data_IF_550544659297
#
_entry.id   IF_550544659297
#
_cell.length_a   1.000
_cell.length_b   1.000
_cell.length_c   1.000
_cell.angle_alpha   90.00
_cell.angle_beta   90.00
_cell.angle_gamma   90.00
#
_symmetry.space_group_name_H-M   'P 1'
#
loop_
_entity.id
_entity.type
_entity.pdbx_description
1 polymer ?
#
# COMPACT_ATOMS: atom_id res chain seq x y z
N UNK A 1 -3.45 25.30 6.43
CA UNK A 1 -4.04 24.44 8.11
C UNK A 1 -2.75 24.96 8.28
N UNK A 2 -2.33 25.09 9.84
CA UNK A 2 -1.71 25.33 10.80
C UNK A 2 -0.69 24.35 11.26
N UNK A 3 0.84 24.39 10.75
CA UNK A 3 1.41 23.06 11.20
C UNK A 3 1.59 22.57 12.05
N UNK A 4 1.49 23.44 13.29
CA UNK A 4 1.69 23.34 14.68
C UNK A 4 0.50 22.47 15.23
N UNK A 5 -0.85 23.06 15.06
CA UNK A 5 -1.95 22.23 15.24
C UNK A 5 -2.04 20.90 14.51
N UNK A 6 -1.82 20.13 13.36
CA UNK A 6 -1.03 19.05 12.91
C UNK A 6 -0.31 18.25 13.44
N UNK A 7 0.60 18.98 13.62
CA UNK A 7 1.59 18.10 14.74
C UNK A 7 1.49 17.43 15.88
N UNK A 8 0.19 18.32 16.94
CA UNK A 8 -0.93 17.62 17.85
C UNK A 8 -1.60 16.47 17.36
N UNK A 9 -2.39 16.89 16.29
CA UNK A 9 -2.91 15.86 15.72
C UNK A 9 -2.02 14.59 15.46
N UNK A 10 -1.16 14.99 14.39
CA UNK A 10 -0.28 13.28 14.11
C UNK A 10 0.55 13.17 15.43
N UNK A 11 0.48 13.38 16.56
CA UNK A 11 1.17 12.62 17.74
C UNK A 11 0.05 11.65 18.21
N UNK A 12 -1.46 11.87 17.85
CA UNK A 12 -2.53 11.01 18.53
C UNK A 12 -2.41 10.06 17.53
N UNK A 13 -2.42 10.12 16.08
CA UNK A 13 -3.02 9.49 14.70
C UNK A 13 -2.05 8.86 14.15
N UNK A 14 -1.03 9.07 14.51
CA UNK A 14 0.29 8.23 13.52
C UNK A 14 0.29 6.74 14.14
N UNK A 15 0.63 6.71 15.67
CA UNK A 15 0.82 5.47 16.12
C UNK A 15 -0.61 4.53 15.79
N UNK A 16 -1.58 4.69 15.79
CA UNK A 16 -2.77 3.88 15.72
C UNK A 16 -2.78 2.94 14.29
N UNK A 17 -3.63 1.84 14.97
CA UNK A 17 -3.40 0.46 13.57
C UNK A 17 -4.31 0.72 12.98
N UNK A 18 -4.58 1.64 12.28
CA UNK A 18 -5.59 2.00 11.26
C UNK A 18 -5.31 1.94 9.88
N UNK A 19 -6.17 1.73 8.85
CA UNK A 19 -5.74 2.21 7.59
C UNK A 19 -5.76 3.33 6.93
N UNK A 20 -4.67 3.93 5.92
CA UNK A 20 -5.01 5.20 5.53
C UNK A 20 -5.54 6.17 5.41
N UNK A 21 -7.24 5.57 4.75
CA UNK A 21 -7.99 6.01 4.64
C UNK A 21 -8.79 6.50 5.87
N UNK A 22 -8.81 5.58 7.38
CA UNK A 22 -9.24 5.90 8.35
C UNK A 22 -8.27 7.08 9.31
N UNK A 23 -6.96 6.78 8.77
CA UNK A 23 -5.88 7.92 9.65
C UNK A 23 -6.72 8.98 9.49
N UNK A 24 -6.63 9.26 7.95
CA UNK A 24 -6.85 10.68 7.35
C UNK A 24 -8.06 11.83 7.67
N UNK A 25 -9.44 10.51 7.58
CA UNK A 25 -10.41 11.09 8.10
C UNK A 25 -10.33 11.50 9.81
N UNK A 26 -9.61 10.45 10.73
CA UNK A 26 -9.40 11.34 11.88
C UNK A 26 -8.33 11.89 12.35
N UNK A 27 -7.67 12.63 11.61
CA UNK A 27 -6.63 13.41 11.05
C UNK A 27 -7.23 14.74 10.85
N UNK A 28 -8.06 14.72 9.95
CA UNK A 28 -8.67 15.94 9.42
C UNK A 28 -10.24 15.76 10.75
N UNK A 29 -11.14 14.84 10.73
CA UNK A 29 -11.77 15.50 12.03
C UNK A 29 -11.50 16.08 13.55
N UNK A 30 -9.84 15.57 13.88
CA UNK A 30 -8.94 15.92 15.30
C UNK A 30 -8.74 17.50 14.75
N UNK A 31 -8.15 17.71 13.51
CA UNK A 31 -7.78 19.08 13.25
C UNK A 31 -8.88 19.97 13.10
N UNK A 32 -9.83 19.81 12.74
CA UNK A 32 -11.03 20.55 12.82
C UNK A 32 -11.63 21.01 14.05
N UNK A 33 -11.19 20.08 15.04
CA UNK A 33 -11.83 20.30 16.24
C UNK A 33 -10.82 20.87 16.92
N UNK A 34 -9.66 20.73 16.52
CA UNK A 34 -8.15 21.71 17.39
C UNK A 34 -8.52 23.06 16.78
N UNK A 35 -8.68 23.40 15.71
CA UNK A 35 -8.78 24.75 14.72
C UNK A 35 -9.48 25.31 15.55
N UNK A 36 -10.72 24.16 15.66
CA UNK A 36 -12.22 25.29 16.39
C UNK A 36 -11.24 25.90 17.67
N UNK A 37 -11.10 24.89 18.79
CA UNK A 37 -10.43 25.48 20.14
C UNK A 37 -9.88 26.62 19.70
N UNK A 38 -8.62 26.65 19.33
CA UNK A 38 -7.36 27.81 18.48
C UNK A 38 -8.64 28.86 18.55
N UNK A 39 -9.24 28.98 17.24
CA UNK A 39 -9.64 29.94 17.06
C UNK A 39 -10.45 31.09 18.67
N UNK A 40 -11.35 29.79 19.05
CA UNK A 40 -11.70 30.46 20.38
C UNK A 40 -10.55 30.73 21.24
N UNK A 41 -9.86 30.20 21.07
CA UNK A 41 -8.50 30.49 22.43
C UNK A 41 -7.99 32.20 21.64
N UNK A 42 -7.56 32.12 20.56
CA UNK A 42 -7.30 33.35 19.61
C UNK A 42 -8.12 34.53 19.55
N UNK A 43 -9.49 34.53 19.88
CA UNK A 43 -10.09 35.51 19.66
C UNK A 43 -10.36 36.24 21.33
N UNK A 44 -9.29 35.46 22.76
CA UNK A 44 -10.06 36.22 23.32
C UNK A 44 -9.25 37.22 23.30
N UNK A 45 -9.55 38.60 24.03
CA UNK A 45 -8.46 39.90 23.76
C UNK A 45 -7.09 39.62 24.34
N UNK A 46 -6.35 40.58 23.42
CA UNK A 46 -5.03 40.67 23.84
C UNK A 46 -4.25 38.89 24.00
N UNK A 47 -4.63 37.94 23.35
CA UNK A 47 -4.20 36.64 23.40
C UNK A 47 -2.99 36.50 22.16
N UNK A 48 -1.98 35.98 22.37
CA UNK A 48 -0.60 35.83 21.25
C UNK A 48 -0.93 34.48 20.99
N UNK A 49 -0.85 34.44 19.22
CA UNK A 49 -1.27 33.22 18.55
C UNK A 49 -0.43 32.20 19.31
N UNK A 50 0.88 32.09 19.94
CA UNK A 50 1.56 31.39 20.60
C UNK A 50 0.85 31.11 22.53
N UNK A 51 0.15 31.35 22.87
CA UNK A 51 -0.53 31.48 23.95
C UNK A 51 -1.93 31.24 23.86
N UNK A 52 -2.61 31.18 22.34
CA UNK A 52 -3.41 30.66 21.97
C UNK A 52 -3.30 28.81 21.52
N UNK A 53 -2.03 28.62 21.11
CA UNK A 53 -1.85 27.21 20.48
C UNK A 53 -1.81 26.50 21.61
N UNK A 54 -0.89 26.96 22.48
CA UNK A 54 -0.83 26.29 23.97
C UNK A 54 -2.08 25.96 24.37
N UNK A 55 -2.72 26.91 24.79
CA UNK A 55 -4.28 26.72 25.23
C UNK A 55 -4.89 25.99 24.91
N UNK A 56 -5.05 25.70 23.68
CA UNK A 56 -5.74 24.82 22.67
C UNK A 56 -5.43 23.75 22.79
N UNK A 57 -3.87 23.46 22.58
CA UNK A 57 -3.25 21.76 23.06
C UNK A 57 -3.36 21.19 24.24
N UNK A 58 -3.47 22.73 25.24
CA UNK A 58 -3.94 21.80 26.67
C UNK A 58 -5.56 21.30 27.16
N UNK A 59 -6.29 22.43 25.91
CA UNK A 59 -7.58 22.17 26.14
C UNK A 59 -8.76 20.87 25.39
N UNK A 60 -7.73 20.71 24.27
CA UNK A 60 -7.85 19.43 23.57
C UNK A 60 -7.61 18.11 24.17
N UNK A 61 -6.67 17.66 25.01
CA UNK A 61 -6.33 16.72 26.17
C UNK A 61 -5.37 16.32 26.07
N UNK A 62 -4.66 15.22 26.95
CA UNK A 62 -4.09 14.23 27.03
C UNK A 62 -3.84 13.54 25.92
N UNK A 63 -2.81 13.24 24.17
CA UNK A 63 -2.90 12.48 23.30
C UNK A 63 -2.78 11.07 24.01
N UNK A 64 -2.74 10.67 24.60
CA UNK A 64 -2.30 9.07 25.27
C UNK A 64 -3.68 8.46 25.81
N UNK A 65 -4.44 9.77 26.04
CA UNK A 65 -6.40 9.67 26.75
C UNK A 65 -7.12 8.89 25.53
N UNK A 66 -6.46 10.67 24.27
CA UNK A 66 -7.41 10.48 22.88
C UNK A 66 -6.74 9.38 22.08
N UNK A 67 -5.90 8.94 22.35
CA UNK A 67 -5.35 7.95 21.42
C UNK A 67 -6.30 6.34 21.61
N UNK A 68 -6.58 6.42 23.17
CA UNK A 68 -6.79 5.37 23.81
C UNK A 68 -8.43 5.21 23.41
N UNK A 69 -9.33 6.07 23.77
CA UNK A 69 -10.27 6.17 22.98
C UNK A 69 -10.51 5.87 21.45
N UNK A 70 -9.48 6.58 20.47
CA UNK A 70 -9.71 6.19 19.08
C UNK A 70 -9.43 5.11 18.91
N UNK A 71 -8.71 4.22 19.35
CA UNK A 71 -8.35 2.72 19.58
C UNK A 71 -9.32 1.83 19.37
N UNK A 72 -9.96 2.76 20.56
CA UNK A 72 -11.45 1.59 20.72
C UNK A 72 -12.52 1.76 19.78
N UNK A 73 -12.45 2.62 18.89
CA UNK A 73 -13.49 2.97 17.62
C UNK A 73 -12.80 2.00 16.41
N UNK A 74 -11.36 1.60 16.52
CA UNK A 74 -10.87 1.10 15.50
C UNK A 74 -11.18 -0.27 15.24
N UNK A 75 -12.05 -1.01 14.22
CA UNK A 75 -12.30 -2.42 14.78
C UNK A 75 -11.04 -3.47 14.53
N UNK A 76 -11.20 -4.34 15.04
CA UNK A 76 -9.97 -5.72 15.24
C UNK A 76 -9.68 -5.91 13.77
N UNK A 77 -10.29 -6.05 12.93
CA UNK A 77 -10.02 -6.74 11.85
C UNK A 77 -9.36 -5.59 10.85
N UNK A 78 -9.14 -4.43 10.99
CA UNK A 78 -8.78 -3.65 10.94
C UNK A 78 -7.09 -3.36 11.05
N UNK A 79 -7.33 -3.52 12.54
CA UNK A 79 -6.02 -3.52 13.42
C UNK A 79 -5.08 -4.72 12.63
N UNK A 80 -5.46 -6.13 12.52
CA UNK A 80 -5.16 -7.24 11.67
C UNK A 80 -4.73 -6.78 10.58
N UNK A 81 -5.09 -6.09 9.73
CA UNK A 81 -4.83 -6.21 8.46
C UNK A 81 -3.71 -5.25 8.46
N UNK A 82 -3.53 -3.93 9.31
CA UNK A 82 -2.71 -2.95 9.22
C UNK A 82 -1.54 -3.66 10.10
N UNK A 83 -1.49 -4.77 10.29
CA UNK A 83 -0.45 -5.89 10.72
C UNK A 83 0.29 -6.56 9.87
N UNK A 84 -0.77 -7.20 9.03
CA UNK A 84 -0.79 -7.69 7.77
C UNK A 84 0.08 -7.22 6.54
N UNK A 85 -0.59 -5.58 6.47
CA UNK A 85 -0.06 -4.73 5.29
C UNK A 85 1.62 -4.25 6.01
N UNK A 86 1.97 -4.08 7.20
CA UNK A 86 3.11 -3.42 7.49
C UNK A 86 4.37 -4.62 7.07
N UNK A 87 3.83 -6.25 7.95
CA UNK A 87 4.26 -6.92 7.41
C UNK A 87 4.62 -7.82 6.30
N UNK A 88 4.06 -7.58 5.18
CA UNK A 88 3.74 -8.34 3.79
C UNK A 88 4.22 -6.70 3.12
N UNK A 89 3.45 -5.94 3.00
CA UNK A 89 3.45 -4.59 1.61
C UNK A 89 4.54 -3.26 2.03
N UNK A 90 4.65 -3.29 2.80
CA UNK A 90 5.05 -1.95 3.41
C UNK A 90 6.97 -2.21 3.27
N UNK A 91 7.24 -1.33 2.63
CA UNK A 91 8.85 -1.00 2.69
C UNK A 91 9.29 -0.73 3.86
N UNK A 92 10.33 -1.38 4.85
CA UNK A 92 10.99 -1.15 5.51
C UNK A 92 11.43 0.42 5.85
N UNK A 93 12.02 0.94 7.13
CA UNK A 93 12.91 2.07 7.11
C UNK A 93 14.27 1.87 6.82
N UNK A 94 14.52 1.85 5.79
CA UNK A 94 16.30 1.70 5.19
C UNK A 94 16.51 0.58 4.70
N UNK A 95 15.18 -0.36 4.17
CA UNK A 95 15.44 -1.42 3.40
C UNK A 95 15.36 -0.75 1.71
N UNK A 96 16.30 -1.09 1.16
CA UNK A 96 16.50 -0.65 -0.43
C UNK A 96 15.29 -1.07 -1.38
N UNK A 97 15.39 -0.42 -2.36
CA UNK A 97 14.11 -1.00 -3.31
C UNK A 97 14.04 -2.60 -3.62
N UNK A 98 15.76 -2.50 -3.79
CA UNK A 98 15.45 -4.25 -4.36
C UNK A 98 15.42 -5.37 -3.59
N UNK A 99 15.89 -5.20 -2.32
CA UNK A 99 15.41 -5.63 -1.46
C UNK A 99 13.83 -6.21 -1.13
N UNK A 100 13.25 -4.72 -1.04
CA UNK A 100 11.56 -4.86 -1.17
C UNK A 100 11.05 -5.84 -1.81
N UNK A 101 11.40 -5.03 -3.44
CA UNK A 101 10.37 -5.60 -4.62
C UNK A 101 11.02 -7.53 -3.76
N UNK A 102 12.46 -8.04 -3.81
CA UNK A 102 12.54 -8.78 -3.98
C UNK A 102 11.60 -9.86 -2.44
N UNK A 103 11.61 -9.16 -1.71
CA UNK A 103 10.68 -9.79 -0.41
C UNK A 103 9.26 -9.71 -0.84
N UNK A 104 8.83 -8.90 -1.39
CA UNK A 104 7.23 -8.80 -2.39
C UNK A 104 7.41 -10.14 -3.18
N UNK A 105 8.23 -10.41 -3.91
CA UNK A 105 8.10 -11.60 -4.73
C UNK A 105 8.00 -13.04 -3.67
N UNK A 106 9.08 -13.05 -2.87
CA UNK A 106 9.25 -13.89 -1.96
C UNK A 106 7.62 -14.40 -1.35
N UNK A 107 7.03 -13.66 -0.79
CA UNK A 107 5.62 -13.30 -0.35
C UNK A 107 4.61 -14.33 -1.39
N UNK A 108 4.65 -13.53 -2.44
CA UNK A 108 3.84 -14.11 -3.35
C UNK A 108 3.81 -15.32 -3.93
N UNK A 109 5.29 -15.69 -4.08
CA UNK A 109 5.81 -17.19 -4.11
C UNK A 109 5.54 -18.30 -3.38
N UNK A 110 5.19 -17.75 -1.98
CA UNK A 110 4.95 -19.01 -0.85
C UNK A 110 3.60 -18.51 -0.61
N UNK A 111 2.64 -17.40 -0.98
CA UNK A 111 1.16 -17.51 -1.15
C UNK A 111 0.72 -18.70 -2.14
N UNK A 112 1.57 -18.60 -3.31
CA UNK A 112 1.23 -19.63 -4.55
C UNK A 112 1.30 -21.06 -4.24
N UNK A 113 2.40 -21.76 -3.22
CA UNK A 113 2.54 -22.64 -3.05
C UNK A 113 1.65 -22.96 -1.59
N UNK A 114 1.30 -22.29 -0.54
CA UNK A 114 0.49 -22.42 0.14
C UNK A 114 -0.91 -22.52 -0.19
N UNK A 115 -1.80 -21.59 -1.49
CA UNK A 115 -2.33 -22.19 -1.86
C UNK A 115 -2.18 -23.57 -2.80
N UNK A 116 -1.19 -23.58 -3.68
CA UNK A 116 -1.54 -25.30 -4.26
C UNK A 116 -1.44 -26.19 -3.48
N UNK A 117 -1.01 -26.26 -2.48
CA UNK A 117 -1.23 -26.96 -1.06
C UNK A 117 -2.84 -27.04 -0.93
N UNK A 118 -3.17 -25.86 -0.07
CA UNK A 118 -4.70 -26.24 0.11
C UNK A 118 -5.40 -27.08 -1.28
N UNK A 119 -5.41 -26.72 -2.22
CA UNK A 119 -5.85 -27.64 -3.34
C UNK A 119 -5.52 -28.78 -3.34
N UNK A 120 -4.47 -29.07 -3.62
CA UNK A 120 -3.79 -30.57 -2.98
C UNK A 120 -4.52 -31.18 -2.21
N UNK A 121 -5.17 -30.51 -0.81
CA UNK A 121 -5.41 -31.19 0.34
C UNK A 121 -6.84 -31.49 -0.32
N UNK A 122 -7.86 -30.53 -0.63
CA UNK A 122 -9.36 -30.50 -1.25
C UNK A 122 -9.09 -31.86 -2.87
N UNK A 123 -8.47 -32.00 -3.18
CA UNK A 123 -8.32 -32.71 -4.22
C UNK A 123 -8.25 -34.71 -3.54
N UNK A 124 -7.15 -34.44 -2.58
CA UNK A 124 -7.43 -35.75 -2.24
C UNK A 124 -8.35 -36.37 -1.38
N UNK A 125 -8.86 -35.63 -1.12
CA UNK A 125 -10.32 -35.59 -0.09
C UNK A 125 -11.62 -35.83 -0.94
N UNK A 126 -11.72 -35.29 -2.23
CA UNK A 126 -12.71 -35.28 -3.25
C UNK A 126 -12.38 -36.95 -3.88
N UNK A 127 -11.65 -37.53 -3.52
CA UNK A 127 -11.45 -38.92 -3.88
C UNK A 127 -11.13 -39.16 -5.90
N UNK A 128 -10.50 -38.38 -5.99
CA UNK A 128 -9.76 -37.99 -7.36
C UNK A 128 -8.32 -38.29 -7.31
N UNK A 129 -8.03 -38.94 -8.44
CA UNK A 129 -6.89 -39.45 -8.17
C UNK A 129 -5.67 -38.59 -8.51
N UNK A 130 -4.56 -39.01 -7.56
CA UNK A 130 -3.57 -37.71 -7.39
C UNK A 130 -3.37 -36.80 -8.48
N UNK A 131 -2.79 -35.57 -8.72
CA UNK A 131 -2.75 -34.97 -9.73
C UNK A 131 -1.57 -35.64 -9.77
N UNK A 132 -1.58 -35.60 -11.47
CA UNK A 132 -0.24 -36.55 -12.44
C UNK A 132 1.51 -35.39 -12.06
N UNK A 133 2.16 -36.03 -12.26
CA UNK A 133 3.47 -35.48 -12.70
C UNK A 133 3.68 -34.26 -13.01
N UNK A 134 2.75 -34.08 -14.14
CA UNK A 134 2.51 -32.92 -15.45
C UNK A 134 1.98 -31.55 -14.56
N UNK A 135 1.27 -31.76 -13.77
CA UNK A 135 0.39 -30.75 -12.86
C UNK A 135 1.55 -30.64 -12.12
N UNK A 136 2.24 -31.02 -11.45
CA UNK A 136 3.76 -30.23 -10.33
C UNK A 136 4.37 -29.35 -11.22
N UNK A 137 5.11 -29.93 -12.54
CA UNK A 137 5.64 -29.31 -13.63
C UNK A 137 5.08 -27.77 -13.87
N UNK A 138 4.20 -27.90 -13.80
CA UNK A 138 3.09 -26.59 -14.04
C UNK A 138 2.79 -25.69 -13.39
N UNK A 139 2.55 -26.35 -12.20
CA UNK A 139 2.52 -25.59 -10.86
C UNK A 139 3.60 -24.68 -10.60
N UNK A 140 4.74 -25.36 -10.86
CA UNK A 140 6.27 -24.72 -10.11
C UNK A 140 6.16 -23.60 -11.34
N UNK A 141 6.01 -23.72 -12.49
CA UNK A 141 6.47 -22.40 -13.40
C UNK A 141 5.24 -21.51 -13.03
N UNK A 142 4.20 -21.80 -12.54
CA UNK A 142 3.03 -20.94 -11.96
C UNK A 142 3.76 -20.04 -11.02
N UNK A 143 3.91 -20.98 -9.70
CA UNK A 143 5.05 -20.25 -8.59
C UNK A 143 5.99 -19.18 -9.01
N UNK A 144 6.71 -19.80 -10.22
CA UNK A 144 8.07 -19.02 -10.55
C UNK A 144 7.66 -17.55 -11.20
N UNK A 145 6.86 -17.60 -12.34
CA UNK A 145 6.19 -16.53 -12.98
C UNK A 145 5.29 -15.50 -11.70
N UNK A 146 4.38 -15.72 -11.08
CA UNK A 146 3.82 -15.29 -9.97
C UNK A 146 4.66 -14.80 -9.25
N UNK A 147 5.96 -14.82 -8.80
CA UNK A 147 7.03 -14.36 -7.86
C UNK A 147 7.92 -12.89 -8.74
N UNK A 148 8.31 -13.70 -9.48
CA UNK A 148 9.29 -13.09 -10.97
C UNK A 148 8.00 -11.64 -11.31
N UNK A 149 6.77 -11.94 -11.56
CA UNK A 149 5.70 -11.31 -11.81
C UNK A 149 5.45 -9.83 -10.80
N UNK A 150 5.82 -10.11 -9.51
CA UNK A 150 5.21 -9.82 -8.42
C UNK A 150 6.34 -8.40 -8.40
N UNK A 151 7.74 -9.44 -8.25
CA UNK A 151 9.02 -8.56 -8.49
C UNK A 151 9.28 -7.41 -9.44
N UNK A 152 8.65 -7.47 -10.64
CA UNK A 152 9.24 -7.22 -11.45
C UNK A 152 7.92 -5.66 -11.77
N UNK A 153 6.42 -6.33 -11.22
CA UNK A 153 5.67 -4.88 -11.03
C UNK A 153 5.65 -3.98 -9.82
N UNK A 154 6.33 -4.60 -9.28
CA UNK A 154 6.42 -3.88 -7.88
C UNK A 154 7.65 -3.15 -8.07
N UNK A 155 9.02 -3.53 -8.79
CA UNK A 155 9.66 -2.42 -9.07
C UNK A 155 9.31 -1.27 -10.08
N UNK A 156 8.80 -1.63 -11.16
CA UNK A 156 8.12 -0.64 -12.23
C UNK A 156 6.75 0.46 -11.44
N UNK A 157 6.03 -0.37 -10.61
CA UNK A 157 5.39 0.69 -10.00
C UNK A 157 6.15 1.81 -9.50
N UNK A 158 7.14 1.61 -8.53
CA UNK A 158 7.85 2.27 -8.06
C UNK A 158 8.69 3.54 -8.91
N UNK A 159 8.85 2.97 -10.05
CA UNK A 159 9.60 3.65 -10.87
C UNK A 159 8.56 4.87 -11.35
N UNK A 160 7.43 4.09 -12.31
CA UNK A 160 6.16 5.08 -12.40
C UNK A 160 5.86 5.76 -11.56
N UNK A 161 5.38 5.63 -9.86
CA UNK A 161 5.62 6.07 -9.15
C UNK A 161 6.62 7.96 -8.78
N UNK A 162 7.74 7.36 -9.04
CA UNK A 162 8.34 8.83 -9.20
C UNK A 162 8.22 9.49 -10.58
N UNK A 163 7.61 9.23 -11.27
CA UNK A 163 7.34 10.39 -12.61
C UNK A 163 6.20 11.27 -11.94
N UNK A 164 5.23 10.94 -10.97
CA UNK A 164 4.35 11.59 -10.39
C UNK A 164 5.20 13.06 -9.57
N UNK A 165 5.05 13.93 -9.46
CA UNK A 165 5.52 15.25 -8.66
C UNK A 165 3.82 16.04 -7.99
N UNK A 166 4.42 16.27 -6.55
CA UNK A 166 3.10 17.27 -6.12
C UNK A 166 3.41 18.64 -5.90
N UNK A 167 2.17 19.40 -6.58
CA UNK A 167 2.60 21.00 -6.47
C UNK A 167 1.28 21.77 -6.32
N UNK A 168 1.41 22.06 -5.01
CA UNK A 168 -0.02 22.59 -4.35
C UNK A 168 -1.12 21.71 -4.23
N UNK A 169 -1.02 20.21 -3.69
CA UNK A 169 -2.36 19.36 -3.42
C UNK A 169 -2.36 18.79 -4.82
N UNK A 170 -1.90 19.17 -6.31
CA UNK A 170 -2.02 18.42 -6.98
C UNK A 170 -0.76 17.54 -7.24
N UNK A 171 -1.76 16.39 -8.00
CA UNK A 171 -0.36 15.57 -8.68
C UNK A 171 0.06 16.20 -10.34
N UNK A 172 1.26 16.70 -9.98
CA UNK A 172 1.03 16.86 -11.76
C UNK A 172 1.93 15.50 -12.31
N UNK A 173 1.94 15.30 -13.43
CA UNK A 173 2.86 14.26 -14.30
C UNK A 173 3.43 14.75 -14.81
N UNK A 174 5.47 14.36 -14.50
CA UNK A 174 6.62 15.11 -14.61
C UNK A 174 7.22 14.22 -16.06
N UNK A 175 7.25 12.88 -15.78
CA UNK A 175 7.55 11.54 -16.03
C UNK A 175 6.84 11.03 -17.15
N UNK A 176 5.99 11.70 -18.13
CA UNK A 176 4.73 10.91 -19.01
C UNK A 176 5.47 9.68 -19.43
N UNK A 177 6.91 9.62 -20.32
CA UNK A 177 7.15 8.86 -21.03
C UNK A 177 7.25 7.78 -20.22
N UNK A 178 8.05 7.64 -19.17
CA UNK A 178 8.36 6.84 -17.65
C UNK A 178 7.38 5.81 -16.89
N UNK A 179 6.22 6.72 -17.27
CA UNK A 179 4.69 5.77 -16.41
C UNK A 179 4.41 5.16 -17.79
N UNK A 180 4.20 5.84 -19.01
CA UNK A 180 3.91 5.11 -20.78
C UNK A 180 4.86 3.71 -20.63
N UNK A 181 6.19 3.93 -20.74
CA UNK A 181 6.97 2.52 -20.49
C UNK A 181 7.08 1.78 -19.34
N UNK A 182 6.57 2.32 -18.25
CA UNK A 182 6.35 1.11 -17.06
C UNK A 182 5.45 0.71 -17.13
N UNK A 183 4.13 0.94 -17.82
CA UNK A 183 2.88 0.76 -18.07
C UNK A 183 3.25 -0.48 -18.97
N UNK A 184 3.18 -0.36 -20.00
CA UNK A 184 3.72 -1.25 -21.53
C UNK A 184 5.01 -2.17 -20.85
N UNK A 185 5.67 -1.88 -20.38
CA UNK A 185 6.36 -3.15 -20.24
C UNK A 185 5.40 -3.99 -18.66
N UNK A 186 4.72 -3.78 -18.19
CA UNK A 186 4.37 -4.19 -17.42
C UNK A 186 3.23 -5.22 -18.02
N UNK A 187 2.80 -4.55 -18.82
CA UNK A 187 1.84 -5.27 -19.62
C UNK A 187 2.14 -6.51 -20.62
N UNK A 188 3.33 -5.77 -21.31
CA UNK A 188 4.56 -7.38 -21.96
C UNK A 188 4.23 -8.14 -20.82
N UNK A 189 5.51 -8.39 -19.66
CA UNK A 189 5.54 -8.76 -18.61
C UNK A 189 4.70 -10.32 -18.07
N UNK A 190 3.17 -9.75 -17.70
CA UNK A 190 2.31 -10.55 -17.58
C UNK A 190 1.45 -11.25 -18.89
N UNK A 191 1.63 -10.90 -20.02
CA UNK A 191 1.05 -11.28 -21.25
C UNK A 191 1.96 -12.58 -21.61
N UNK A 192 3.47 -11.78 -21.24
CA UNK A 192 4.34 -13.42 -21.69
C UNK A 192 4.40 -14.08 -21.09
N UNK A 193 4.24 -13.68 -19.21
CA UNK A 193 3.81 -15.11 -18.37
C UNK A 193 2.76 -16.01 -18.62
N UNK A 194 1.87 -15.13 -19.03
CA UNK A 194 0.42 -15.95 -19.14
C UNK A 194 0.08 -16.99 -20.32
N UNK A 195 0.94 -16.53 -21.67
CA UNK A 195 1.44 -17.29 -23.17
C UNK A 195 2.16 -18.18 -22.66
N UNK A 196 3.20 -18.10 -21.80
CA UNK A 196 4.45 -19.39 -21.55
C UNK A 196 3.57 -20.30 -20.64
N UNK A 197 2.24 -19.59 -19.56
CA UNK A 197 1.45 -20.84 -18.74
C UNK A 197 1.02 -21.62 -19.65
N UNK A 198 0.00 -21.02 -20.95
CA UNK A 198 -1.39 -21.59 -21.68
C UNK A 198 0.31 -22.77 -22.41
N UNK A 199 0.99 -22.37 -23.34
CA UNK A 199 2.03 -22.72 -24.26
C UNK A 199 2.41 -24.14 -23.14
N UNK A 200 2.29 -24.21 -21.80
CA UNK A 200 2.82 -25.05 -20.93
C UNK A 200 1.70 -26.35 -20.94
N UNK A 201 0.19 -25.91 -20.64
CA UNK A 201 -0.88 -26.47 -20.20
C UNK A 201 -1.62 -26.74 -21.05
N UNK A 202 -2.28 -26.65 -22.34
CA UNK A 202 -2.42 -26.35 -23.37
C UNK A 202 -1.66 -26.69 -24.63
N UNK A 203 -0.78 -26.08 -24.35
CA UNK A 203 -0.50 -26.39 -26.11
C UNK A 203 -0.09 -27.33 -26.83
N UNK A 204 -0.42 -28.68 -26.78
CA UNK A 204 -0.75 -29.81 -27.50
C UNK A 204 -1.96 -29.82 -27.96
N UNK A 205 -2.83 -29.11 -27.57
CA UNK A 205 -4.27 -28.90 -27.90
C UNK A 205 -4.93 -27.41 -28.59
N UNK A 206 -3.92 -26.39 -27.99
CA UNK A 206 -4.38 -24.92 -28.80
C UNK A 206 -4.29 -24.39 -30.10
N UNK A 207 -5.15 -24.63 -30.66
CA UNK A 207 -5.16 -24.73 -32.27
C UNK A 207 -5.06 -22.95 -32.75
N UNK A 208 -5.16 -22.29 -31.57
CA UNK A 208 -5.59 -20.73 -31.72
C UNK A 208 -4.19 -20.19 -32.14
N UNK A 209 -3.11 -18.96 -32.46
CA UNK A 209 -2.41 -18.31 -32.38
C UNK A 209 -2.15 -18.00 -30.98
N UNK A 210 -1.09 -17.53 -30.72
CA UNK A 210 -1.06 -16.87 -29.15
C UNK A 210 -0.47 -15.45 -28.92
N UNK A 211 -1.00 -14.70 -30.15
CA UNK A 211 -0.73 -13.20 -30.64
C UNK A 211 -1.80 -12.73 -29.97
N UNK A 212 -3.53 -13.30 -30.23
CA UNK A 212 -4.87 -12.60 -29.90
C UNK A 212 -4.32 -12.53 -27.95
N UNK A 213 -4.16 -13.81 -27.43
CA UNK A 213 -4.38 -14.08 -25.74
C UNK A 213 -3.07 -13.19 -25.39
N UNK A 214 -1.95 -12.43 -25.94
CA UNK A 214 -0.96 -12.06 -25.71
C UNK A 214 -1.56 -10.48 -25.43
N UNK A 215 -2.18 -9.97 -26.76
CA UNK A 215 -2.53 -8.81 -27.00
C UNK A 215 -3.58 -8.12 -25.87
N UNK A 216 -4.54 -9.22 -25.63
CA UNK A 216 -5.50 -8.90 -24.66
C UNK A 216 -5.23 -8.76 -23.16
N UNK A 217 -4.48 -9.79 -22.95
CA UNK A 217 -3.92 -10.07 -21.82
C UNK A 217 -2.48 -8.63 -21.46
N UNK A 218 -2.42 -8.50 -22.04
CA UNK A 218 -1.30 -6.99 -21.93
C UNK A 218 -1.80 -5.62 -21.95
N UNK A 219 -2.83 -5.73 -23.12
CA UNK A 219 -3.91 -4.34 -22.73
C UNK A 219 -4.35 -4.08 -21.46
N UNK A 220 -5.32 -5.44 -20.88
CA UNK A 220 -6.00 -5.48 -19.62
C UNK A 220 -4.83 -5.08 -18.59
N UNK A 221 -4.14 -5.61 -17.89
CA UNK A 221 -3.02 -5.61 -17.81
C UNK A 221 -2.23 -4.04 -17.11
N UNK A 222 -1.63 -3.89 -18.52
CA UNK A 222 -1.34 -2.19 -18.60
C UNK A 222 -2.38 -1.27 -18.28
N UNK A 223 -3.37 -1.65 -19.09
CA UNK A 223 -4.21 -0.61 -18.23
C UNK A 223 -4.96 -0.24 -16.64
N UNK A 224 -4.83 -1.72 -16.06
CA UNK A 224 -5.01 -1.97 -14.78
C UNK A 224 -3.68 -1.62 -14.13
N UNK A 225 -2.92 -1.20 -14.23
CA UNK A 225 -1.53 -1.57 -14.12
C UNK A 225 -1.44 0.62 -13.31
N UNK A 226 -2.06 1.24 -14.77
CA UNK A 226 -2.10 2.32 -15.16
C UNK A 226 -3.03 2.99 -13.66
N UNK A 227 -3.85 2.72 -13.95
CA UNK A 227 -4.88 2.94 -13.23
C UNK A 227 -4.63 2.63 -11.70
N UNK A 228 -4.04 1.96 -11.83
CA UNK A 228 -3.71 1.72 -9.53
C UNK A 228 -2.51 2.79 -9.55
N UNK A 229 -1.54 2.68 -10.70
CA UNK A 229 -0.54 3.79 -10.28
C UNK A 229 -1.00 4.73 -10.11
N UNK A 230 -2.00 5.18 -11.08
CA UNK A 230 -2.77 6.48 -11.14
C UNK A 230 -2.96 7.13 -9.72
N UNK A 231 -4.12 6.10 -9.42
CA UNK A 231 -5.12 6.33 -7.78
C UNK A 231 -3.50 6.32 -6.54
N UNK A 232 -2.75 5.38 -6.91
CA UNK A 232 -1.87 5.28 -5.65
C UNK A 232 -1.03 6.85 -5.94
N UNK A 233 -0.83 7.70 -7.02
CA UNK A 233 -0.18 8.54 -6.73
C UNK A 233 -1.25 9.58 -6.46
N UNK A 234 -2.41 9.85 -6.36
CA UNK A 234 -3.63 10.52 -5.82
C UNK A 234 -3.66 10.38 -4.41
N UNK A 235 -3.71 9.02 -4.22
CA UNK A 235 -4.06 8.85 -2.40
C UNK A 235 -2.62 9.54 -1.72
N UNK A 236 -1.52 9.16 -2.46
CA UNK A 236 -0.11 9.57 -1.71
C UNK A 236 0.13 11.11 -1.56
N UNK A 237 -0.41 11.57 -2.45
CA UNK A 237 -0.58 13.04 -2.68
C UNK A 237 -1.68 14.07 -1.53
N UNK A 238 -3.32 13.19 -1.11
CA UNK A 238 -3.95 13.56 -0.34
C UNK A 238 -3.09 13.73 0.95
N UNK A 239 -2.16 12.49 0.94
CA UNK A 239 -1.17 12.20 2.57
C UNK A 239 -0.17 12.80 3.21
N UNK A 240 0.33 13.76 1.59
CA UNK A 240 1.52 14.26 1.85
C UNK A 240 1.90 15.67 3.03
N UNK A 241 0.50 16.50 2.90
CA UNK A 241 0.72 17.13 4.06
C UNK A 241 1.24 16.72 5.32
N UNK A 242 0.25 15.71 5.09
CA UNK A 242 0.64 15.20 6.62
C UNK A 242 1.93 14.12 7.66
N UNK A 243 2.57 13.84 5.67
CA UNK A 243 3.53 13.00 6.37
C UNK A 243 4.77 14.01 6.24
N UNK A 244 4.59 14.85 5.74
CA UNK A 244 5.80 15.97 5.73
C UNK A 244 5.99 16.68 7.18
N UNK A 245 5.15 16.41 8.18
CA UNK A 245 4.94 17.04 9.40
C UNK A 245 6.51 16.18 10.14
N UNK A 246 7.23 16.46 10.76
CA UNK A 246 8.41 16.01 11.52
C UNK A 246 7.98 15.84 12.88
N UNK A 247 7.69 14.76 13.43
CA UNK A 247 7.23 14.95 15.17
C UNK A 247 9.00 14.87 15.71
N UNK A 248 8.97 15.46 17.01
CA UNK A 248 10.05 15.17 17.64
C UNK A 248 10.15 13.51 18.16
N UNK A 249 11.43 13.11 17.82
CA UNK A 249 11.57 11.90 18.19
C UNK A 249 10.86 11.78 19.17
N UNK A 250 9.82 11.12 19.41
CA UNK A 250 9.74 10.74 21.12
C UNK A 250 11.14 9.78 21.18
N UNK A 251 10.90 9.80 22.53
CA UNK A 251 12.17 8.89 23.08
C UNK A 251 12.12 7.74 23.27
N UNK A 252 13.38 6.90 22.46
CA UNK A 252 13.01 5.59 22.43
C UNK A 252 12.46 4.35 23.57
N UNK A 253 12.00 4.84 24.53
CA UNK A 253 11.91 4.04 25.77
C UNK A 253 11.00 3.14 25.62
N UNK A 254 9.90 3.40 24.34
CA UNK A 254 8.93 2.10 24.47
C UNK A 254 8.91 1.64 23.30
N UNK A 255 10.27 0.54 22.67
CA UNK A 255 10.61 -0.23 21.60
C UNK A 255 10.72 -1.43 21.85
N UNK A 256 10.21 -1.59 23.50
CA UNK A 256 10.58 -2.86 24.20
C UNK A 256 9.17 -3.42 24.29
N UNK A 257 8.25 -4.72 24.10
CA UNK A 257 7.81 -5.41 24.12
C UNK A 257 6.14 -4.85 23.01
N UNK A 258 6.62 -6.01 21.79
CA UNK A 258 5.34 -5.98 21.07
C UNK A 258 5.68 -7.66 20.58
#
# INVERSE_FOLDING_TARGET
MNTDLMRVVEQVVRPLPALKVNKMRMRMELYTLLEQIYQEELSQDGTSETAALERASRRFGDPELLRGELLQTIPLSERAWTIADRLLVRRREGEGLVCFCFRIGLHACLGMVLFGLLLYVVATFQKNDPPELSFWGWWTLAILTVGVNSFCLTLLGNVALAGFRQIKGRTRFVGPLRFILCTLAAGLLIASSEVLNMYYLVGPYWKLGYAEPFLFVGMITGTMFAVIVWLRAREDAQFQPWNEISLPSQPSAMRGTA
#
